data_IF_897871168565
#
_entry.id   IF_897871168565
#
_cell.length_a   1.000
_cell.length_b   1.000
_cell.length_c   1.000
_cell.angle_alpha   90.00
_cell.angle_beta   90.00
_cell.angle_gamma   90.00
#
_symmetry.space_group_name_H-M   'P 1'
#
loop_
_entity.id
_entity.type
_entity.pdbx_description
1 polymer ?
#
# COMPACT_ATOMS: atom_id res chain seq x y z
N UNK A 1 18.00 -3.24 22.68
CA UNK A 1 16.81 -1.87 21.81
C UNK A 1 15.29 -2.53 22.07
N UNK A 2 14.35 -2.52 22.76
CA UNK A 2 13.43 -3.51 22.53
C UNK A 2 13.20 -3.05 21.28
N UNK A 3 12.04 -4.81 20.98
CA UNK A 3 11.99 -4.53 19.19
C UNK A 3 9.98 -3.60 19.37
N UNK A 4 9.75 -3.69 20.81
CA UNK A 4 8.28 -2.77 20.99
C UNK A 4 8.65 -1.41 20.86
N UNK A 5 9.47 -0.75 21.70
CA UNK A 5 9.94 0.66 21.67
C UNK A 5 10.30 1.10 20.22
N UNK A 6 11.12 -0.07 19.09
CA UNK A 6 11.23 0.26 18.02
C UNK A 6 9.81 0.24 16.84
N UNK A 7 8.98 -0.97 17.03
CA UNK A 7 7.78 -0.59 16.60
C UNK A 7 7.17 1.21 16.86
N UNK A 8 7.24 1.15 18.07
CA UNK A 8 6.36 2.25 18.63
C UNK A 8 7.24 3.68 17.58
N UNK A 9 8.67 3.34 17.50
CA UNK A 9 9.35 4.56 16.97
C UNK A 9 8.13 4.67 15.67
N UNK A 10 8.71 3.58 14.58
CA UNK A 10 8.16 3.55 13.45
C UNK A 10 6.86 4.08 13.12
N UNK A 11 5.79 3.20 14.32
CA UNK A 11 4.99 3.97 14.15
C UNK A 11 4.11 5.68 14.22
N UNK A 12 4.99 6.00 14.95
CA UNK A 12 5.19 7.53 15.27
C UNK A 12 5.73 8.13 14.60
N UNK A 13 6.86 7.65 13.97
CA UNK A 13 7.56 8.49 12.81
C UNK A 13 6.24 8.72 11.27
N UNK A 14 5.79 7.47 10.86
CA UNK A 14 4.83 7.18 10.03
C UNK A 14 3.80 8.36 10.48
N UNK A 15 3.07 8.21 11.53
CA UNK A 15 2.07 9.52 11.61
C UNK A 15 1.98 10.31 11.57
N UNK A 16 3.57 10.82 12.27
CA UNK A 16 3.49 12.58 12.35
C UNK A 16 4.15 13.06 10.99
N UNK A 17 4.13 12.75 9.89
CA UNK A 17 3.97 12.88 8.83
C UNK A 17 2.81 12.96 7.73
N UNK A 18 2.64 13.97 7.83
CA UNK A 18 0.30 14.24 7.06
C UNK A 18 1.19 13.77 6.01
N UNK A 19 -0.07 13.19 5.49
CA UNK A 19 -0.21 12.35 3.93
C UNK A 19 0.44 12.43 3.03
N UNK A 20 0.29 14.30 2.36
CA UNK A 20 0.91 14.65 1.35
C UNK A 20 2.21 14.77 1.29
N UNK A 21 3.21 14.87 3.07
CA UNK A 21 4.38 14.59 2.99
C UNK A 21 5.69 13.14 3.10
N UNK A 22 4.48 12.02 2.96
CA UNK A 22 4.79 10.50 2.76
C UNK A 22 5.52 10.21 1.70
N UNK A 23 6.42 9.43 1.74
CA UNK A 23 7.58 9.45 0.64
C UNK A 23 6.84 8.52 -0.43
N UNK A 24 5.46 7.34 0.21
CA UNK A 24 4.65 6.79 -0.55
C UNK A 24 3.73 7.81 -1.29
N UNK A 25 3.40 8.97 -0.68
CA UNK A 25 2.65 9.57 -1.31
C UNK A 25 2.76 10.52 -2.33
N UNK A 26 4.44 10.86 -2.13
CA UNK A 26 4.94 11.94 -3.42
C UNK A 26 5.24 11.12 -4.56
N UNK A 27 5.96 9.90 -4.28
CA UNK A 27 6.29 8.74 -5.73
C UNK A 27 5.82 7.52 -5.21
N UNK A 28 4.56 7.60 -6.73
CA UNK A 28 4.01 6.47 -6.75
C UNK A 28 4.96 5.26 -7.04
N UNK A 29 5.47 5.62 -7.91
CA UNK A 29 7.20 4.23 -8.43
C UNK A 29 7.62 3.67 -7.07
N UNK A 30 8.20 4.49 -6.35
CA UNK A 30 8.78 4.00 -4.51
C UNK A 30 7.43 3.01 -4.29
N UNK A 31 6.52 3.97 -3.78
CA UNK A 31 5.11 2.78 -3.82
C UNK A 31 4.82 1.26 -4.16
N UNK A 32 4.84 1.13 -5.38
CA UNK A 32 4.94 0.26 -5.94
C UNK A 32 5.94 -0.76 -5.95
N UNK A 33 7.03 -0.28 -6.00
CA UNK A 33 8.34 -0.92 -5.98
C UNK A 33 8.70 -1.41 -4.18
N UNK A 34 8.19 -1.18 -3.61
CA UNK A 34 8.03 -1.03 -2.18
C UNK A 34 6.79 -2.37 -2.36
N UNK A 35 5.75 -2.60 -2.14
CA UNK A 35 4.59 -2.78 -2.75
C UNK A 35 5.12 -4.20 -3.43
N UNK A 36 5.72 -4.26 -4.07
CA UNK A 36 6.31 -5.61 -5.01
C UNK A 36 7.53 -6.43 -4.30
N UNK A 37 8.33 -5.54 -3.81
CA UNK A 37 9.43 -5.96 -2.61
C UNK A 37 8.82 -6.85 -1.69
N UNK A 38 8.43 -6.04 -0.67
CA UNK A 38 6.96 -7.02 -0.10
C UNK A 38 6.06 -8.22 0.01
N UNK A 39 5.21 -7.69 -1.36
CA UNK A 39 4.69 -9.27 -1.90
C UNK A 39 5.70 -10.31 -1.92
N UNK A 40 6.58 -10.36 -2.85
CA UNK A 40 8.04 -11.18 -3.57
C UNK A 40 8.47 -11.84 -2.07
N UNK A 41 8.87 -11.40 -0.93
CA UNK A 41 9.26 -11.81 0.49
C UNK A 41 8.71 -12.37 0.86
N UNK A 42 6.97 -12.83 0.42
CA UNK A 42 6.31 -13.48 1.38
C UNK A 42 6.00 -14.84 0.33
N UNK A 43 6.48 -16.24 1.04
CA UNK A 43 5.74 -17.32 0.16
C UNK A 43 4.34 -17.34 -0.14
N UNK A 44 4.04 -17.52 -1.45
CA UNK A 44 3.24 -17.47 -1.75
C UNK A 44 1.49 -18.02 -1.39
N UNK A 45 1.66 -19.15 -0.09
CA UNK A 45 0.78 -19.59 0.42
C UNK A 45 0.60 -18.99 1.82
N UNK A 46 1.81 -17.94 2.39
CA UNK A 46 0.94 -16.87 3.20
C UNK A 46 1.32 -15.82 2.48
N UNK A 47 0.82 -14.98 1.29
CA UNK A 47 0.13 -14.03 0.79
C UNK A 47 -0.86 -13.73 1.05
N UNK A 48 -1.70 -12.57 1.72
CA UNK A 48 -2.41 -12.21 2.34
C UNK A 48 -3.88 -12.35 1.19
N UNK A 49 -3.17 -12.57 -0.28
CA UNK A 49 -4.18 -12.92 -1.46
C UNK A 49 -4.61 -14.48 -1.65
N UNK A 50 -3.69 -15.20 -1.18
CA UNK A 50 -4.00 -16.64 -0.73
C UNK A 50 -4.58 -17.17 0.32
N UNK A 51 -4.24 -16.45 1.53
CA UNK A 51 -5.00 -16.94 2.94
C UNK A 51 -6.42 -15.93 2.80
N UNK A 52 -6.04 -15.02 2.03
CA UNK A 52 -7.95 -13.99 2.19
C UNK A 52 -8.83 -13.59 1.04
N UNK A 53 -9.17 -14.60 0.30
CA UNK A 53 -10.23 -14.17 -0.51
C UNK A 53 -10.45 -12.74 -0.66
N UNK A 54 -11.77 -12.83 0.51
CA UNK A 54 -12.29 -11.46 0.82
C UNK A 54 -11.25 -10.14 0.94
N UNK A 55 -10.52 -10.47 1.45
CA UNK A 55 -9.80 -8.94 1.98
C UNK A 55 -8.83 -8.93 0.42
N UNK A 56 -8.28 -10.03 -0.56
CA UNK A 56 -7.52 -9.41 -1.71
C UNK A 56 -8.65 -9.26 -3.08
N UNK A 57 -9.90 -9.58 -2.50
CA UNK A 57 -11.02 -9.04 -3.64
C UNK A 57 -11.01 -7.42 -3.25
N UNK A 58 -11.20 -7.04 -1.82
CA UNK A 58 -11.43 -5.77 -1.53
C UNK A 58 -10.12 -4.48 -1.71
N UNK A 59 -9.33 -5.22 -1.76
CA UNK A 59 -7.91 -4.86 -2.41
C UNK A 59 -7.74 -3.89 -3.74
N UNK A 60 -8.01 -5.55 -4.67
CA UNK A 60 -8.39 -5.62 -6.13
C UNK A 60 -9.52 -4.24 -6.72
N UNK A 61 -10.84 -4.60 -6.07
CA UNK A 61 -11.98 -3.78 -6.33
C UNK A 61 -11.28 -1.45 -5.68
N UNK A 62 -10.67 -1.63 -4.74
CA UNK A 62 -9.99 -0.76 -4.46
C UNK A 62 -8.75 -0.10 -5.36
N UNK A 63 -8.01 -0.86 -5.88
CA UNK A 63 -7.40 -0.47 -7.19
C UNK A 63 -7.92 -0.50 -8.12
N UNK A 64 -8.89 -0.76 -8.29
CA UNK A 64 -9.55 -0.87 -9.94
C UNK A 64 -10.97 0.51 -9.98
N UNK A 65 -11.44 0.72 -8.57
CA UNK A 65 -11.62 2.35 -8.81
C UNK A 65 -10.92 3.33 -9.03
N UNK A 66 -10.04 3.19 -8.19
CA UNK A 66 -8.39 4.63 -8.77
C UNK A 66 -8.35 4.70 -9.48
N UNK A 67 -8.19 3.51 -10.74
CA UNK A 67 -7.94 3.13 -11.66
C UNK A 67 -8.82 4.17 -12.98
N UNK A 68 -10.41 3.60 -12.80
CA UNK A 68 -11.20 4.32 -13.47
C UNK A 68 -11.98 4.97 -13.32
N UNK A 69 -11.67 6.09 -11.64
CA UNK A 69 -11.50 7.29 -11.62
C UNK A 69 -10.49 8.30 -12.96
N UNK A 70 -8.87 7.89 -12.61
CA UNK A 70 -8.39 8.52 -13.43
C UNK A 70 -8.45 8.48 -14.69
N UNK A 71 -9.18 7.16 -15.77
CA UNK A 71 -9.54 6.81 -16.66
C UNK A 71 -10.56 7.83 -16.73
N UNK A 72 -11.89 7.73 -16.15
CA UNK A 72 -12.67 8.87 -16.34
C UNK A 72 -12.21 10.16 -16.43
N UNK A 73 -11.29 10.82 -15.78
CA UNK A 73 -10.77 12.54 -15.44
C UNK A 73 -9.66 12.67 -16.57
N UNK A 74 -9.45 11.91 -17.21
CA UNK A 74 -8.77 11.81 -18.59
C UNK A 74 -9.22 11.62 -19.77
N UNK A 75 -10.71 11.86 -19.71
CA UNK A 75 -11.78 11.88 -21.05
C UNK A 75 -12.72 12.74 -20.50
N UNK A 76 -13.23 13.64 -20.00
CA UNK A 76 -14.54 14.53 -20.26
C UNK A 76 -14.66 14.97 -21.71
N UNK A 77 -16.01 14.13 -21.81
CA UNK A 77 -16.88 14.19 -22.51
C UNK A 77 -17.02 15.87 -23.21
#
# INVERSE_FOLDING_TARGET
>A
MDQEKQREIARKGGANVPNDKRSFAQNRALASEAGRKGGRSVAPQHRSFSQNRALAAAAGRKGGQTSQSRRASKHPE
#
